data_IF_925864375136
#
_entry.id   IF_925864375136
#
_cell.length_a   1.000
_cell.length_b   1.000
_cell.length_c   1.000
_cell.angle_alpha   90.00
_cell.angle_beta   90.00
_cell.angle_gamma   90.00
#
_symmetry.space_group_name_H-M   'P 1'
#
loop_
_entity.id
_entity.type
_entity.pdbx_description
1 polymer ?
#
# COMPACT_ATOMS: atom_id res chain seq x y z
N UNK A 1 15.78 9.35 -2.13
CA UNK A 1 15.57 7.98 -2.68
C UNK A 1 14.34 7.57 -1.54
N UNK A 2 13.07 6.69 -1.68
CA UNK A 2 12.22 6.69 -0.79
C UNK A 2 12.55 4.72 -0.43
N UNK A 3 12.32 4.65 0.45
CA UNK A 3 13.20 3.02 0.45
C UNK A 3 11.62 2.29 0.60
N UNK A 4 11.67 0.67 0.03
CA UNK A 4 10.50 0.30 0.10
C UNK A 4 10.75 -1.10 0.67
N UNK A 5 10.04 -1.67 1.72
CA UNK A 5 10.20 -2.82 2.28
C UNK A 5 9.23 -3.96 1.32
N UNK A 6 9.44 -4.97 1.51
CA UNK A 6 8.51 -5.97 0.65
C UNK A 6 7.53 -6.91 2.00
N UNK A 7 6.34 -6.71 1.94
CA UNK A 7 5.80 -8.17 2.88
C UNK A 7 4.67 -8.98 2.10
N UNK A 8 5.79 -10.18 1.94
CA UNK A 8 5.55 -11.13 1.11
C UNK A 8 4.78 -12.47 1.82
N UNK A 9 4.53 -12.23 2.91
CA UNK A 9 4.32 -13.42 3.91
C UNK A 9 2.69 -12.73 4.60
N UNK A 10 1.81 -14.12 4.77
CA UNK A 10 0.79 -13.43 5.50
C UNK A 10 0.66 -12.90 6.72
N UNK A 11 1.43 -13.11 7.66
CA UNK A 11 1.99 -12.37 8.58
C UNK A 11 2.51 -10.96 8.77
N UNK A 12 3.17 -10.73 8.02
CA UNK A 12 4.30 -9.54 7.50
C UNK A 12 2.62 -8.46 7.14
N UNK A 13 2.03 -8.96 6.18
CA UNK A 13 1.05 -7.87 5.63
C UNK A 13 -0.30 -7.83 6.39
N UNK A 14 -0.08 -8.65 8.25
CA UNK A 14 -1.78 -8.73 9.00
C UNK A 14 -1.09 -7.44 9.38
N UNK A 15 0.52 -7.52 10.24
CA UNK A 15 0.99 -6.42 11.03
C UNK A 15 1.08 -5.35 10.32
N UNK A 16 2.14 -5.87 9.36
CA UNK A 16 2.02 -4.25 8.26
C UNK A 16 2.80 -2.95 9.02
N UNK A 17 1.75 -1.87 8.97
CA UNK A 17 2.17 -0.73 9.64
C UNK A 17 1.03 -0.66 10.81
N UNK A 18 0.70 -1.37 11.53
CA UNK A 18 -0.17 -1.57 12.94
C UNK A 18 0.74 -0.90 13.62
N UNK A 19 0.21 -0.46 14.71
CA UNK A 19 0.90 0.14 15.88
C UNK A 19 2.19 1.29 15.68
N UNK A 20 2.60 1.61 14.25
CA UNK A 20 4.04 2.22 14.66
C UNK A 20 3.26 3.38 14.31
N UNK A 21 4.04 4.58 15.02
CA UNK A 21 4.36 5.82 14.63
C UNK A 21 3.86 6.71 13.95
N UNK A 22 4.83 6.12 13.01
CA UNK A 22 5.39 7.10 11.61
C UNK A 22 6.23 6.10 11.06
N UNK A 23 6.23 6.33 9.45
CA UNK A 23 6.88 5.56 8.52
C UNK A 23 7.75 6.51 7.54
N UNK A 24 8.97 6.81 7.14
CA UNK A 24 9.41 7.33 6.04
C UNK A 24 10.32 6.62 4.63
N UNK A 25 9.43 4.72 4.85
CA UNK A 25 9.21 4.35 3.58
C UNK A 25 8.29 3.83 3.23
N UNK A 26 7.74 2.95 2.01
CA UNK A 26 7.16 2.49 1.18
C UNK A 26 6.99 0.79 1.52
N UNK A 27 5.59 0.22 2.40
CA UNK A 27 5.73 -1.26 2.32
C UNK A 27 4.90 -1.58 1.23
N UNK A 28 5.73 -2.64 0.67
CA UNK A 28 4.92 -3.47 -0.41
C UNK A 28 4.28 -4.93 -0.92
N UNK A 29 3.68 -4.90 -0.75
CA UNK A 29 2.80 -6.30 -0.20
C UNK A 29 2.71 -7.02 -1.55
N UNK A 30 3.22 -7.90 -1.86
CA UNK A 30 3.16 -8.91 -3.50
C UNK A 30 2.19 -10.03 -2.63
N UNK A 31 0.94 -9.37 -3.17
CA UNK A 31 0.23 -10.19 -3.13
C UNK A 31 -0.56 -11.17 -4.79
N UNK A 32 -1.27 -12.51 -4.34
CA UNK A 32 -1.46 -13.12 -5.01
C UNK A 32 -3.45 -12.90 -5.75
N UNK A 33 -3.31 -11.57 -6.39
CA UNK A 33 -4.75 -11.04 -6.46
C UNK A 33 -5.33 -10.48 -5.25
N UNK A 34 -5.03 -9.71 -4.63
CA UNK A 34 -5.91 -9.17 -3.19
C UNK A 34 -6.33 -7.91 -4.14
N UNK A 35 -7.60 -7.54 -3.26
CA UNK A 35 -8.49 -6.18 -3.35
C UNK A 35 -8.79 -5.43 -2.35
N UNK A 36 -8.27 -5.75 -1.18
CA UNK A 36 -8.82 -5.06 0.04
C UNK A 36 -7.63 -4.76 1.31
N UNK A 37 -8.22 -3.77 1.99
CA UNK A 37 -6.85 -3.29 2.77
C UNK A 37 -7.50 -2.76 3.95
N UNK A 38 -7.15 -2.51 4.95
CA UNK A 38 -7.43 -1.99 6.24
C UNK A 38 -6.83 -1.38 6.97
N UNK A 39 -6.91 -0.44 7.65
CA UNK A 39 -6.24 0.73 8.91
C UNK A 39 -6.83 0.62 9.98
N UNK A 40 -6.81 -0.99 10.39
CA UNK A 40 -7.48 -1.18 11.71
C UNK A 40 -6.17 -0.87 12.86
N UNK A 41 -6.08 -0.16 13.66
CA UNK A 41 -4.98 0.27 14.51
C UNK A 41 -4.07 0.94 14.24
N UNK A 42 -4.05 1.48 13.34
CA UNK A 42 -3.09 2.54 12.58
C UNK A 42 -2.99 4.00 13.49
N UNK A 43 -1.99 4.63 13.47
CA UNK A 43 -1.77 5.50 13.98
C UNK A 43 -1.80 7.03 12.92
N UNK A 44 -1.71 6.64 12.03
CA UNK A 44 -1.30 7.69 11.06
C UNK A 44 -2.46 7.58 9.84
N UNK A 45 -2.46 8.06 8.27
CA UNK A 45 -3.20 8.11 7.88
C UNK A 45 -2.05 7.62 6.38
N UNK A 46 -2.71 6.60 5.69
CA UNK A 46 -2.14 6.18 4.32
C UNK A 46 -2.28 6.84 3.35
N UNK A 47 -1.24 6.84 1.88
CA UNK A 47 -1.62 6.32 0.84
C UNK A 47 -1.54 4.61 -0.07
N UNK A 48 -2.38 4.54 -0.55
CA UNK A 48 -1.98 3.26 -1.03
C UNK A 48 -2.49 3.18 -2.54
N UNK A 49 -1.28 2.95 -3.48
CA UNK A 49 -1.55 2.18 -4.26
C UNK A 49 -1.34 1.00 -4.72
N UNK A 50 -2.77 0.82 -5.72
CA UNK A 50 -2.64 -0.64 -6.16
C UNK A 50 -2.14 -1.03 -7.39
N UNK A 51 -1.50 -1.96 -7.45
CA UNK A 51 -1.06 -1.74 -9.04
C UNK A 51 -1.30 -2.96 -9.93
N UNK A 52 -1.47 -3.42 -11.09
CA UNK A 52 -1.91 -4.23 -11.67
C UNK A 52 -0.15 -5.23 -12.29
N UNK A 53 -0.18 -6.80 -12.45
CA UNK A 53 1.00 -7.38 -13.16
C UNK A 53 2.13 -6.14 -13.95
N UNK A 54 1.60 -5.35 -14.42
CA UNK A 54 2.79 -4.70 -15.06
C UNK A 54 3.23 -3.61 -14.35
N UNK A 55 2.73 -3.28 -13.43
CA UNK A 55 3.56 -2.24 -12.15
C UNK A 55 2.50 -1.28 -12.38
N UNK A 56 1.62 -0.58 -13.12
CA UNK A 56 0.80 0.49 -12.80
C UNK A 56 -0.23 0.33 -12.17
N UNK A 57 0.00 1.50 -11.63
CA UNK A 57 -1.30 2.33 -10.67
C UNK A 57 -2.06 2.26 -10.91
N UNK A 58 -3.64 1.27 -11.07
CA UNK A 58 -4.78 1.34 -11.46
C UNK A 58 -6.12 1.96 -10.44
N UNK A 59 -5.53 1.97 -8.91
CA UNK A 59 -6.38 2.45 -8.22
C UNK A 59 -5.03 3.18 -7.20
N UNK A 60 -5.85 4.57 -6.55
CA UNK A 60 -5.00 5.17 -5.34
C UNK A 60 -6.26 5.77 -4.48
N UNK A 61 -6.10 5.14 -2.91
CA UNK A 61 -6.85 6.05 -1.69
C UNK A 61 -5.94 6.49 -0.92
N UNK A 62 -6.57 7.27 -0.09
CA UNK A 62 -5.42 7.74 0.97
C UNK A 62 -6.84 7.19 2.29
N UNK A 63 -5.96 6.72 3.30
CA UNK A 63 -7.25 5.87 4.01
C UNK A 63 -6.74 6.52 5.39
N UNK A 64 -7.85 7.60 6.18
CA UNK A 64 -7.15 7.42 7.57
C UNK A 64 -7.41 6.47 8.65
N UNK A 65 -6.90 6.17 9.75
CA UNK A 65 -7.00 5.40 10.73
C UNK A 65 -8.49 4.51 10.92
N UNK A 66 -8.82 3.21 11.09
CA UNK A 66 -9.41 2.83 11.30
C UNK A 66 -10.20 2.42 10.23
N UNK A 67 -10.15 2.48 8.82
CA UNK A 67 -11.25 2.43 7.85
C UNK A 67 -10.55 0.97 7.05
N UNK A 68 -11.41 0.76 5.72
CA UNK A 68 -11.03 -0.05 5.10
C UNK A 68 -11.96 0.07 3.73
N UNK A 69 -11.27 -0.27 2.98
CA UNK A 69 -11.24 -0.06 1.07
C UNK A 69 -11.04 -1.29 0.26
N UNK A 70 -11.74 -1.21 -0.83
CA UNK A 70 -11.99 -2.65 -1.47
C UNK A 70 -11.78 -1.78 -2.90
N UNK A 71 -10.36 -1.85 -3.72
CA UNK A 71 -10.25 -1.75 -4.96
C UNK A 71 -11.29 -2.31 -5.81
N UNK A 72 -11.23 -1.11 -7.33
CA UNK A 72 -12.20 -1.65 -8.00
C UNK A 72 -11.86 -3.59 -8.57
N UNK A 73 -10.86 -4.11 -8.49
CA UNK A 73 -10.17 -4.88 -9.01
C UNK A 73 -8.97 -5.39 -8.46
N UNK A 74 -8.96 -7.02 -8.10
CA UNK A 74 -7.67 -7.37 -7.88
C UNK A 74 -6.33 -7.18 -8.44
N UNK A 75 -5.88 -6.47 -7.13
CA UNK A 75 -4.56 -6.38 -7.70
C UNK A 75 -3.42 -7.39 -7.26
N UNK A 76 -2.05 -7.50 -7.90
CA UNK A 76 -1.08 -8.19 -8.15
C UNK A 76 0.05 -7.65 -6.74
N UNK A 77 0.29 -6.08 -6.93
CA UNK A 77 0.79 -5.43 -5.60
C UNK A 77 0.00 -4.44 -4.79
N UNK A 78 0.44 -4.09 -3.99
CA UNK A 78 -0.46 -3.36 -3.09
C UNK A 78 0.66 -1.84 -2.29
N UNK A 79 0.98 -1.01 -2.48
CA UNK A 79 1.84 -0.39 -2.00
C UNK A 79 1.71 0.61 -1.31
N UNK A 80 1.98 0.44 0.18
CA UNK A 80 1.19 1.76 1.28
C UNK A 80 2.38 2.39 1.31
N UNK A 81 2.25 3.89 2.47
CA UNK A 81 3.07 4.72 2.21
C UNK A 81 2.20 5.90 3.07
N UNK A 82 3.43 6.32 4.14
CA UNK A 82 2.85 7.85 4.40
C UNK A 82 1.93 8.57 3.47
N UNK A 83 1.07 9.17 4.09
CA UNK A 83 0.33 10.10 2.80
C UNK A 83 1.16 11.32 2.84
N UNK A 84 1.20 11.44 1.18
CA UNK A 84 1.89 12.85 0.95
C UNK A 84 3.52 12.22 0.50
N UNK A 85 3.98 10.59 0.67
CA UNK A 85 5.23 10.46 0.56
C UNK A 85 5.57 10.49 -0.33
N UNK A 86 4.92 9.88 -1.16
CA UNK A 86 5.29 9.36 -2.74
C UNK A 86 4.58 10.60 -4.23
N UNK A 87 3.47 10.45 -3.79
CA UNK A 87 2.53 11.47 -4.86
C UNK A 87 2.44 10.77 -6.29
N UNK A 88 2.45 9.40 -6.04
CA UNK A 88 1.95 8.55 -7.21
C UNK A 88 0.67 9.30 -7.90
N UNK A 89 0.34 8.66 -9.25
CA UNK A 89 -0.71 8.73 -9.63
C UNK A 89 -1.30 7.70 -10.50
N UNK A 90 -2.74 7.61 -10.22
CA UNK A 90 -3.10 6.66 -11.57
C UNK A 90 -2.51 6.89 -12.63
N UNK A 91 -2.45 5.35 -13.47
CA UNK A 91 -1.55 5.27 -14.83
C UNK A 91 -0.10 5.25 -14.43
N UNK A 92 0.66 5.86 -13.43
CA UNK A 92 1.86 5.66 -13.11
C UNK A 92 2.29 4.21 -12.80
N UNK A 93 4.05 4.40 -13.91
CA UNK A 93 4.52 3.15 -13.55
C UNK A 93 5.57 2.80 -12.62
N UNK A 94 5.21 2.41 -11.66
CA UNK A 94 6.49 2.03 -10.32
C UNK A 94 7.42 0.70 -10.50
N UNK A 95 9.07 1.40 -10.50
CA UNK A 95 9.91 0.27 -10.85
C UNK A 95 10.24 -0.10 -9.07
N UNK A 96 10.56 -1.35 -8.60
CA UNK A 96 11.00 -1.77 -8.07
C UNK A 96 12.39 -2.10 -7.71
N UNK A 97 13.09 -2.40 -8.92
CA UNK A 97 14.07 -2.52 -8.80
C UNK A 97 14.97 -1.76 -8.61
#
# INVERSE_FOLDING_TARGET
MIKIKYADTYLKRLIGLMFKKDIDYGLLFILRYGSSIHTCFMRFSIDVYFLDENNIIFDKVTLKPWRYYKSSKKAKYILETKENLMNFKKGDKIDFI
#
